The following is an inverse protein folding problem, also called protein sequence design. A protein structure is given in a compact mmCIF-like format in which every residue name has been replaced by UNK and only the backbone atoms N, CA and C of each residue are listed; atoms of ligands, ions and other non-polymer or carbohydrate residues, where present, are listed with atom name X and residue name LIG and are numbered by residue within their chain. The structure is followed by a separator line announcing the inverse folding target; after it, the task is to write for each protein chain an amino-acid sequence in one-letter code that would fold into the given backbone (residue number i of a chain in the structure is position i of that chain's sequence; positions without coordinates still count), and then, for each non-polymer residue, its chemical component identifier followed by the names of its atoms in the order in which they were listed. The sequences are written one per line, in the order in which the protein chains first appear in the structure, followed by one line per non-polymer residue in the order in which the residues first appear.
data_IF_154286568335
#
_entry.id   IF_154286568335
#
_cell.length_a   1.000
_cell.length_b   1.000
_cell.length_c   1.000
_cell.angle_alpha   90.00
_cell.angle_beta   90.00
_cell.angle_gamma   90.00
#
_symmetry.space_group_name_H-M   'P 1'
#
loop_
_entity.id
_entity.type
_entity.pdbx_description
1 polymer ?
#
# COMPACT_ATOMS: atom_id res chain seq x y z
N UNK A 1 4.17 22.90 6.50
CA UNK A 1 3.84 21.65 6.77
C UNK A 1 2.92 21.05 6.31
N UNK A 2 1.90 20.44 4.84
CA UNK A 2 0.36 20.25 5.63
C UNK A 2 1.00 18.88 6.01
N UNK A 3 -0.34 18.73 7.26
CA UNK A 3 -0.56 17.67 8.06
C UNK A 3 -1.56 16.80 6.92
N UNK A 4 -0.98 15.22 7.12
CA UNK A 4 -1.92 14.40 6.75
C UNK A 4 -2.52 13.50 7.58
N UNK A 5 -4.21 13.41 7.32
CA UNK A 5 -4.90 13.06 7.23
C UNK A 5 -4.45 11.36 7.46
N UNK A 6 -5.01 10.25 8.49
CA UNK A 6 -5.31 8.85 7.64
C UNK A 6 -5.85 8.00 8.96
N UNK A 7 -7.19 7.63 8.49
CA UNK A 7 -7.65 6.61 9.43
C UNK A 7 -6.93 5.77 9.95
N UNK A 8 -6.62 5.43 11.61
CA UNK A 8 -5.83 4.57 12.11
C UNK A 8 -6.39 3.45 13.12
N UNK A 9 -6.59 1.93 13.09
CA UNK A 9 -6.91 1.34 13.42
C UNK A 9 -6.30 0.79 14.94
N UNK A 10 -6.61 0.44 15.94
CA UNK A 10 -5.70 0.76 17.04
C UNK A 10 -6.38 -0.49 17.96
N UNK A 11 -7.33 -0.80 18.11
CA UNK A 11 -7.93 -1.90 18.80
C UNK A 11 -9.22 -2.34 18.63
N UNK A 12 -9.39 -3.24 18.94
CA UNK A 12 -11.33 -4.08 18.10
C UNK A 12 -12.23 -2.87 18.18
N UNK A 13 -12.65 -2.25 16.97
CA UNK A 13 -14.24 -1.46 16.42
C UNK A 13 -13.51 -0.24 16.76
N UNK A 14 -12.25 -0.02 16.85
CA UNK A 14 -11.30 1.23 16.83
C UNK A 14 -10.27 1.78 16.46
N UNK A 15 -10.93 2.76 15.44
CA UNK A 15 -10.37 3.26 14.41
C UNK A 15 -10.38 4.79 14.70
N UNK A 16 -9.50 5.60 14.61
CA UNK A 16 -9.73 7.36 14.60
C UNK A 16 -8.79 7.82 13.77
N UNK A 17 -9.15 8.85 13.50
CA UNK A 17 -8.63 9.81 12.61
C UNK A 17 -6.99 10.86 13.14
N UNK A 18 -5.85 10.41 12.56
CA UNK A 18 -4.95 10.81 13.16
C UNK A 18 -3.95 11.68 12.19
N UNK A 19 -3.48 12.97 12.38
CA UNK A 19 -2.44 13.70 11.81
C UNK A 19 -1.33 12.85 11.50
N UNK A 20 -0.79 12.99 10.57
CA UNK A 20 0.74 12.18 10.33
C UNK A 20 1.46 13.54 9.77
N UNK A 21 2.76 13.96 10.05
CA UNK A 21 3.57 14.80 9.20
C UNK A 21 4.15 14.02 7.70
N UNK A 22 4.40 14.55 6.95
CA UNK A 22 4.68 14.63 5.37
C UNK A 22 6.19 13.95 5.65
N UNK A 23 6.12 12.92 5.47
CA UNK A 23 7.86 12.15 5.39
C UNK A 23 8.62 12.52 4.73
N UNK A 24 9.78 12.22 4.98
CA UNK A 24 10.92 12.85 4.10
C UNK A 24 11.31 11.41 3.44
N UNK A 25 11.14 11.40 1.66
CA UNK A 25 11.03 10.33 1.00
C UNK A 25 12.48 10.09 1.03
N UNK A 26 12.85 9.06 0.71
CA UNK A 26 13.99 8.15 0.47
C UNK A 26 14.31 8.90 -1.50
N UNK A 27 15.28 8.78 -2.01
CA UNK A 27 15.37 9.16 -3.45
C UNK A 27 14.60 7.59 -4.37
N UNK A 28 14.20 6.58 -3.78
CA UNK A 28 13.60 5.55 -4.65
C UNK A 28 12.44 5.49 -3.73
N UNK A 29 11.65 6.32 -3.41
CA UNK A 29 10.63 6.03 -2.95
C UNK A 29 9.30 7.28 -2.97
N UNK A 30 8.28 7.43 -2.96
CA UNK A 30 7.09 8.57 -3.19
C UNK A 30 6.34 8.58 -2.33
N UNK A 31 5.42 9.38 -2.60
CA UNK A 31 3.88 9.47 -2.33
C UNK A 31 2.92 9.63 -3.47
N UNK A 32 1.64 8.66 -2.89
CA UNK A 32 0.63 8.53 -4.17
C UNK A 32 -0.37 9.42 -2.96
N UNK A 33 -1.15 10.52 -3.55
CA UNK A 33 -2.07 10.87 -3.37
C UNK A 33 -3.24 10.39 -3.31
N UNK A 34 -3.83 9.34 -2.70
CA UNK A 34 -4.94 9.00 -2.67
C UNK A 34 -6.18 9.27 -3.23
N UNK A 35 -7.04 8.63 -4.43
CA UNK A 35 -8.22 9.69 -4.75
C UNK A 35 -9.19 8.74 -4.04
N UNK A 36 -9.35 6.66 -4.28
CA UNK A 36 -10.19 6.32 -3.54
C UNK A 36 -9.11 4.75 -2.97
N UNK A 37 -9.72 4.55 -2.25
CA UNK A 37 -9.00 2.94 -1.40
C UNK A 37 -10.67 2.11 -1.63
N UNK A 38 -10.38 1.33 -1.78
CA UNK A 38 -11.28 -0.18 -1.81
C UNK A 38 -11.32 -0.57 -0.74
N UNK A 39 -13.18 -0.86 0.32
CA UNK A 39 -12.75 -1.85 1.29
C UNK A 39 -12.85 -3.08 1.35
N UNK A 40 -11.77 -3.88 1.57
CA UNK A 40 -11.39 -5.32 0.98
C UNK A 40 -12.60 -6.10 2.21
N UNK A 41 -12.64 -7.53 2.28
CA UNK A 41 -13.80 -8.57 3.15
C UNK A 41 -12.35 -9.01 4.07
N UNK A 42 -10.90 -8.81 3.72
CA UNK A 42 -10.16 -8.76 4.63
C UNK A 42 -10.15 -7.82 5.67
N UNK A 43 -10.00 -6.48 5.56
CA UNK A 43 -10.23 -5.31 6.26
C UNK A 43 -11.12 -5.65 7.64
N UNK A 44 -12.36 -6.44 7.06
CA UNK A 44 -12.99 -6.76 8.50
C UNK A 44 -12.73 -7.69 9.57
N UNK A 45 -12.03 -8.24 9.96
CA UNK A 45 -11.74 -9.74 10.39
C UNK A 45 -10.35 -8.33 10.84
N UNK A 46 -9.66 -7.80 10.95
CA UNK A 46 -8.93 -6.82 11.12
C UNK A 46 -9.96 -5.66 12.22
N UNK A 47 -10.85 -4.93 11.70
CA UNK A 47 -11.70 -4.12 12.73
C UNK A 47 -12.61 -5.14 13.88
N UNK A 48 -13.05 -6.19 13.85
CA UNK A 48 -13.59 -7.00 14.82
C UNK A 48 -12.79 -7.61 15.35
N UNK A 49 -11.26 -8.27 15.32
CA UNK A 49 -10.49 -9.15 15.90
C UNK A 49 -8.69 -8.54 16.29
N UNK A 50 -9.04 -7.38 16.05
CA UNK A 50 -7.49 -6.31 16.04
C UNK A 50 -6.46 -7.39 16.62
N UNK A 51 -5.07 -7.47 16.03
CA UNK A 51 -4.16 -8.03 16.72
C UNK A 51 -3.44 -7.20 16.65
N UNK A 52 -3.51 -6.85 18.14
CA UNK A 52 -3.46 -6.31 19.47
C UNK A 52 -1.28 -6.14 19.30
N UNK A 53 -0.77 -7.38 18.97
CA UNK A 53 0.36 -7.52 18.65
C UNK A 53 1.13 -7.09 17.66
N UNK A 54 0.30 -6.36 16.84
CA UNK A 54 1.00 -5.54 15.32
C UNK A 54 1.35 -4.08 15.86
N UNK A 55 0.66 -3.59 16.63
CA UNK A 55 0.54 -2.66 16.89
C UNK A 55 -1.18 -1.48 15.94
N UNK A 56 -0.43 -0.28 16.17
CA UNK A 56 -1.64 0.65 15.71
C UNK A 56 -0.94 0.36 13.78
N UNK A 57 -2.37 0.51 12.94
CA UNK A 57 -2.44 0.08 11.15
C UNK A 57 -2.69 1.27 10.62
N UNK A 58 -2.86 1.73 9.48
CA UNK A 58 -3.65 2.32 8.41
C UNK A 58 -4.02 1.22 7.86
N UNK A 59 -5.29 0.52 7.99
CA UNK A 59 -5.85 -0.65 6.93
C UNK A 59 -5.77 0.25 5.66
N UNK A 60 -6.58 -0.55 4.83
CA UNK A 60 -6.52 -0.21 3.50
C UNK A 60 -5.53 -0.57 2.20
N UNK A 61 -5.82 -1.64 1.38
CA UNK A 61 -4.87 -2.38 0.48
C UNK A 61 -5.75 -2.20 -1.31
N UNK A 62 -6.14 -1.31 -1.49
CA UNK A 62 -7.28 -1.34 -2.73
C UNK A 62 -6.89 0.22 -3.31
N UNK A 63 -6.30 0.84 -2.78
CA UNK A 63 -5.52 1.95 -3.18
C UNK A 63 -5.57 3.09 -4.87
N UNK A 64 -5.97 3.45 -5.26
CA UNK A 64 -5.98 4.00 -6.49
C UNK A 64 -5.78 5.63 -6.19
N UNK A 65 -4.78 6.35 -7.29
CA UNK A 65 -4.59 7.60 -6.97
C UNK A 65 -3.38 8.19 -7.63
N UNK A 66 -3.11 9.50 -7.23
CA UNK A 66 -2.42 10.36 -8.20
C UNK A 66 -0.61 10.34 -7.60
N UNK A 67 -0.12 10.08 -8.34
CA UNK A 67 1.63 10.24 -7.84
C UNK A 67 1.81 11.64 -7.54
N UNK A 68 2.21 12.26 -6.35
CA UNK A 68 2.15 13.40 -5.89
C UNK A 68 3.83 13.79 -5.71
N UNK A 69 4.43 12.75 -4.77
CA UNK A 69 5.67 12.73 -4.84
C UNK A 69 6.61 11.74 -5.35
N UNK A 70 7.43 12.00 -6.12
CA UNK A 70 8.23 10.57 -6.55
C UNK A 70 10.10 11.10 -6.73
N UNK A 71 10.77 10.34 -5.88
CA UNK A 71 12.07 10.92 -5.48
C UNK A 71 12.60 10.16 -7.01
N UNK A 72 13.85 10.77 -7.40
CA UNK A 72 14.38 10.25 -8.99
C UNK A 72 15.11 9.15 -8.88
N UNK A 73 15.47 8.10 -7.92
CA UNK A 73 15.27 6.98 -8.47
C UNK A 73 14.44 5.90 -8.44
N UNK A 74 13.38 6.29 -7.91
CA UNK A 74 12.05 5.85 -7.97
C UNK A 74 11.27 6.27 -9.74
N UNK A 75 11.57 7.15 -9.83
CA UNK A 75 11.07 7.91 -11.40
C UNK A 75 11.54 7.03 -12.25
N UNK A 76 12.89 6.94 -12.01
CA UNK A 76 13.75 6.08 -13.80
C UNK A 76 13.46 4.68 -13.45
N UNK A 77 13.16 4.01 -12.06
CA UNK A 77 12.78 2.47 -11.90
C UNK A 77 11.61 2.18 -12.30
N UNK A 78 10.48 2.40 -11.98
CA UNK A 78 9.24 3.08 -12.21
C UNK A 78 8.58 3.11 -13.70
N UNK A 79 9.57 4.37 -14.22
CA UNK A 79 9.16 4.57 -15.32
C UNK A 79 7.76 5.53 -15.54
N UNK A 80 7.83 6.00 -14.21
CA UNK A 80 6.37 7.03 -13.76
C UNK A 80 6.88 8.34 -13.74
N UNK A 81 6.06 9.45 -13.00
CA UNK A 81 6.66 10.71 -13.22
C UNK A 81 5.15 11.15 -12.20
N UNK A 82 5.13 12.45 -11.10
CA UNK A 82 4.04 13.15 -10.58
C UNK A 82 3.38 13.29 -11.52
N UNK A 83 1.88 13.25 -10.82
CA UNK A 83 0.73 13.32 -12.02
C UNK A 83 0.20 12.03 -12.43
N UNK A 84 1.35 11.05 -12.66
CA UNK A 84 0.40 9.87 -13.03
C UNK A 84 -0.28 8.92 -12.26
N UNK A 85 -1.80 8.52 -12.81
CA UNK A 85 -2.67 7.83 -11.90
C UNK A 85 -2.58 6.32 -12.23
N UNK A 86 -2.74 5.86 -10.72
CA UNK A 86 -2.11 4.37 -10.60
C UNK A 86 -2.58 3.27 -9.53
N UNK A 87 -2.81 2.38 -9.74
CA UNK A 87 -3.44 1.74 -8.80
C UNK A 87 -2.23 0.79 -8.19
N UNK A 88 -2.37 0.85 -6.95
CA UNK A 88 -1.34 -0.24 -6.10
C UNK A 88 -1.50 -1.58 -6.04
N UNK A 89 -0.28 -2.54 -6.41
CA UNK A 89 -1.14 -3.71 -5.32
C UNK A 89 -0.54 -3.93 -4.07
N UNK A 90 -1.14 -4.84 -3.23
CA UNK A 90 -0.99 -4.78 -1.95
C UNK A 90 0.67 -5.47 -1.92
N UNK A 91 1.00 -6.32 -2.02
CA UNK A 91 2.26 -6.59 -1.80
C UNK A 91 4.00 -5.97 -2.63
N UNK A 92 4.75 -5.91 -1.78
CA UNK A 92 5.86 -5.80 -2.09
C UNK A 92 7.37 -6.51 -1.87
N UNK A 93 6.96 -7.01 -3.38
CA UNK A 93 8.12 -8.25 -3.75
C UNK A 93 9.48 -8.16 -3.58
N UNK A 94 10.51 -8.89 -3.10
CA UNK A 94 11.69 -8.94 -3.30
C UNK A 94 12.37 -8.99 -4.53
N UNK A 95 11.49 -9.41 -5.68
CA UNK A 95 12.02 -9.16 -7.12
C UNK A 95 12.95 -9.99 -7.82
N UNK A 96 13.77 -11.14 -7.21
CA UNK A 96 14.74 -12.13 -7.07
C UNK A 96 14.36 -13.32 -6.55
N UNK A 97 13.43 -13.61 -5.88
CA UNK A 97 13.27 -14.88 -5.04
C UNK A 97 12.66 -15.82 -6.59
N UNK A 98 12.85 -17.30 -5.89
CA UNK A 98 12.39 -18.36 -6.88
C UNK A 98 10.57 -17.95 -7.38
N UNK A 99 9.88 -17.44 -6.48
CA UNK A 99 8.14 -17.02 -6.66
C UNK A 99 8.31 -15.70 -7.41
N UNK A 100 9.76 -14.85 -6.66
CA UNK A 100 9.00 -13.24 -7.59
C UNK A 100 9.89 -13.37 -9.49
N UNK A 101 10.20 -14.34 -9.32
CA UNK A 101 11.23 -14.85 -11.32
C UNK A 101 9.99 -15.65 -11.54
N UNK A 102 9.41 -16.45 -10.96
CA UNK A 102 8.25 -17.23 -11.40
C UNK A 102 6.81 -16.25 -12.01
N UNK A 103 6.49 -15.00 -11.47
CA UNK A 103 5.44 -14.13 -11.67
C UNK A 103 4.44 -14.69 -10.21
N UNK A 104 5.00 -15.01 -9.58
CA UNK A 104 3.66 -15.99 -8.67
C UNK A 104 4.46 -14.97 -7.53
N UNK A 105 4.66 -13.52 -7.22
CA UNK A 105 5.43 -12.54 -6.15
C UNK A 105 4.11 -12.48 -5.04
N UNK A 106 3.01 -13.12 -4.80
CA UNK A 106 2.02 -12.77 -4.12
C UNK A 106 2.76 -14.40 -3.12
N UNK A 107 3.53 -15.05 -3.25
CA UNK A 107 4.23 -15.84 -2.35
C UNK A 107 5.44 -15.58 -2.53
N UNK A 108 6.07 -14.49 -2.68
CA UNK A 108 7.62 -14.22 -1.97
C UNK A 108 7.87 -14.57 -0.71
N UNK A 109 8.67 -14.85 -0.97
CA UNK A 109 9.93 -16.05 0.29
C UNK A 109 9.90 -14.51 1.24
N UNK A 110 10.28 -13.19 0.61
CA UNK A 110 10.83 -12.09 2.19
C UNK A 110 9.35 -11.56 2.81
N UNK A 111 8.04 -11.67 2.09
CA UNK A 111 7.19 -10.57 1.95
C UNK A 111 5.46 -11.40 2.26
N UNK A 112 6.05 -12.73 2.16
CA UNK A 112 4.83 -13.39 2.34
C UNK A 112 4.03 -14.06 3.95
N UNK A 113 2.95 -13.29 4.25
CA UNK A 113 2.95 -13.32 5.47
C UNK A 113 2.36 -14.97 5.94
N UNK A 114 1.79 -15.55 5.28
CA UNK A 114 1.43 -17.25 5.68
C UNK A 114 2.91 -18.16 5.65
N UNK A 115 4.38 -17.47 4.70
CA UNK A 115 5.12 -18.39 5.26
C UNK A 115 6.17 -17.73 6.22
N UNK A 116 5.92 -16.52 6.76
CA UNK A 116 6.52 -15.85 8.02
C UNK A 116 5.61 -16.20 9.02
N UNK A 117 6.62 -16.09 10.51
CA UNK A 117 6.22 -16.14 11.75
C UNK A 117 5.41 -14.71 12.05
N UNK A 118 4.65 -14.90 12.77
CA UNK A 118 3.67 -13.34 13.16
C UNK A 118 4.58 -12.87 13.52
N UNK A 119 5.59 -13.05 14.31
CA UNK A 119 6.46 -11.88 15.03
C UNK A 119 7.10 -11.40 14.10
N UNK A 120 7.60 -11.52 13.19
CA UNK A 120 8.46 -11.32 11.94
C UNK A 120 7.87 -10.02 11.02
N UNK A 121 8.29 -8.71 11.10
CA UNK A 121 7.75 -7.60 10.13
C UNK A 121 7.67 -7.74 8.63
N UNK A 122 6.74 -8.36 8.29
CA UNK A 122 6.56 -8.19 7.07
C UNK A 122 5.93 -6.78 6.35
N UNK A 123 6.59 -6.30 5.80
CA UNK A 123 6.19 -4.92 5.28
C UNK A 123 5.32 -4.87 3.85
N UNK A 124 4.24 -4.71 4.50
CA UNK A 124 2.90 -4.99 3.30
C UNK A 124 1.98 -3.90 3.35
N UNK A 125 1.03 -3.13 2.31
CA UNK A 125 0.67 -2.19 2.34
C UNK A 125 -0.95 -2.87 3.56
N UNK A 126 -1.56 -1.57 4.10
CA UNK A 126 -2.36 -2.05 5.13
C UNK A 126 -2.69 -2.46 5.85
N UNK A 127 -1.17 -3.19 6.26
CA UNK A 127 -0.70 -4.39 7.45
C UNK A 127 0.17 -4.07 8.28
N UNK A 128 0.98 -2.98 7.84
CA UNK A 128 2.20 -2.74 8.19
C UNK A 128 2.47 -1.57 9.17
N UNK A 129 2.30 -1.92 10.40
CA UNK A 129 2.22 -1.01 11.48
C UNK A 129 3.16 0.35 11.64
N UNK A 130 1.96 1.85 12.01
CA UNK A 130 2.47 3.06 11.96
C UNK A 130 3.61 3.53 12.69
N UNK A 131 4.04 2.89 13.31
CA UNK A 131 5.61 2.79 14.04
C UNK A 131 6.81 2.26 13.12
N UNK A 132 6.64 1.91 12.45
CA UNK A 132 7.19 1.48 11.08
C UNK A 132 7.54 2.15 9.83
N UNK A 133 8.67 3.52 9.99
CA UNK A 133 8.75 4.55 8.82
C UNK A 133 8.78 4.30 7.88
N UNK A 134 7.90 4.94 6.95
CA UNK A 134 7.34 6.61 7.17
C UNK A 134 6.38 6.56 7.37
N UNK A 135 5.37 5.11 8.11
CA UNK A 135 4.17 5.10 9.24
C UNK A 135 2.87 5.18 7.96
N UNK A 136 2.90 5.81 6.74
CA UNK A 136 1.80 5.70 5.82
C UNK A 136 1.64 4.41 4.66
N UNK A 137 1.12 3.59 5.39
CA UNK A 137 1.13 2.49 4.68
C UNK A 137 0.19 1.96 4.25
N UNK A 138 -1.14 2.57 4.58
CA UNK A 138 -2.64 1.91 3.76
C UNK A 138 -2.96 2.91 3.02
N UNK A 139 -4.01 2.63 2.32
CA UNK A 139 -4.61 3.80 1.56
C UNK A 139 -5.98 4.05 2.51
N UNK A 140 -6.46 3.75 3.72
CA UNK A 140 -7.31 5.01 4.35
C UNK A 140 -6.54 5.88 5.13
N UNK A 141 -5.86 6.57 4.41
CA UNK A 141 -5.13 8.36 4.53
C UNK A 141 -5.30 9.07 2.90
N UNK A 142 -4.99 10.60 3.03
CA UNK A 142 -5.03 10.96 2.65
C UNK A 142 -3.40 11.07 1.37
N UNK A 143 -2.62 9.62 1.99
CA UNK A 143 -1.72 9.95 1.43
C UNK A 143 -0.97 9.16 1.52
N UNK A 144 -0.19 7.60 0.66
CA UNK A 144 0.16 6.68 0.79
C UNK A 144 1.37 6.85 0.06
N UNK A 145 2.51 5.79 1.43
CA UNK A 145 3.71 5.64 1.11
C UNK A 145 3.96 5.15 -0.22
N UNK A 146 4.81 4.88 -1.22
CA UNK A 146 5.50 4.42 -2.47
C UNK A 146 6.63 3.79 -2.08
N UNK A 147 6.89 3.10 -1.51
CA UNK A 147 7.90 1.76 -1.25
C UNK A 147 8.65 1.58 -2.89
N UNK A 148 9.77 1.39 -2.65
CA UNK A 148 10.70 0.65 -3.63
C UNK A 148 10.42 -0.62 -4.40
N UNK A 149 10.10 -1.49 -3.33
CA UNK A 149 9.13 -2.33 -3.98
C UNK A 149 7.74 -2.38 -4.72
N UNK A 150 7.27 -1.54 -4.70
CA UNK A 150 5.81 -1.30 -5.16
C UNK A 150 5.18 -1.81 -6.45
N UNK A 151 4.53 -2.56 -6.59
CA UNK A 151 3.92 -2.82 -7.64
C UNK A 151 2.94 -1.85 -7.97
N UNK A 152 2.43 -1.87 -8.99
CA UNK A 152 1.48 -0.92 -9.57
C UNK A 152 1.02 -0.50 -10.98
N UNK A 153 0.01 -0.52 -11.47
CA UNK A 153 -0.90 -0.57 -12.56
C UNK A 153 -1.35 1.08 -12.97
N UNK A 154 -0.62 1.45 -13.90
CA UNK A 154 -1.02 2.94 -14.73
C UNK A 154 -2.60 2.30 -15.06
N UNK A 155 -3.36 3.32 -14.42
CA UNK A 155 -4.64 4.24 -14.57
C UNK A 155 -5.34 4.77 -15.24
N UNK A 156 -5.91 4.50 -16.83
CA UNK A 156 -6.17 5.81 -17.72
C UNK A 156 -7.23 6.64 -17.13
N UNK A 157 -7.27 7.71 -17.52
CA UNK A 157 -8.50 9.39 -16.77
C UNK A 157 -9.70 8.80 -16.85
N UNK A 158 -9.92 8.28 -17.78
CA UNK A 158 -11.21 7.80 -18.38
C UNK A 158 -12.15 6.72 -17.81
N UNK A 159 -10.96 5.76 -16.87
CA UNK A 159 -11.58 4.34 -15.87
C UNK A 159 -12.03 5.38 -14.48
N UNK A 160 -12.81 4.77 -14.28
CA UNK A 160 -13.72 5.10 -12.66
C UNK A 160 -12.85 4.65 -11.89
N UNK A 161 -12.61 5.65 -10.53
CA UNK A 161 -11.77 5.11 -9.92
C UNK A 161 -12.07 3.70 -8.78
N UNK A 162 -13.77 3.91 -9.06
CA UNK A 162 -14.62 2.60 -8.24
C UNK A 162 -13.73 1.08 -9.13
N UNK A 163 -13.81 1.07 -10.49
CA UNK A 163 -13.70 0.39 -11.23
C UNK A 163 -12.40 -0.02 -10.76
N UNK A 164 -11.14 0.65 -10.94
CA UNK A 164 -9.78 0.49 -11.16
C UNK A 164 -9.85 0.03 -9.53
N UNK A 165 -10.28 0.44 -8.51
CA UNK A 165 -10.20 -0.14 -7.07
C UNK A 165 -10.28 -1.85 -6.75
N UNK A 166 -11.65 -2.11 -7.68
CA UNK A 166 -12.01 -3.66 -7.58
C UNK A 166 -11.55 -4.15 -8.61
N UNK A 167 -10.50 -3.89 -9.54
CA UNK A 167 -10.12 -4.87 -10.38
C UNK A 167 -8.68 -5.57 -9.83
N UNK A 168 -8.44 -4.31 -8.81
CA UNK A 168 -7.21 -5.05 -8.16
C UNK A 168 -7.57 -6.71 -7.21
N UNK A 169 -8.40 -6.33 -6.30
CA UNK A 169 -8.53 -7.54 -5.46
C UNK A 169 -9.00 -8.94 -5.95
N UNK A 170 -9.10 -9.02 -7.14
CA UNK A 170 -9.47 -10.22 -7.90
C UNK A 170 -8.70 -10.92 -8.85
N UNK A 171 -7.14 -10.42 -8.87
CA UNK A 171 -6.46 -11.35 -9.76
C UNK A 171 -6.94 -11.54 -11.13
N UNK A 172 -7.77 -11.04 -11.65
CA UNK A 172 -8.76 -10.98 -13.03
C UNK A 172 -8.68 -10.00 -14.01
N UNK A 173 -7.62 -9.46 -14.59
CA UNK A 173 -7.02 -9.39 -15.82
C UNK A 173 -6.03 -9.09 -16.24
N UNK A 174 -5.44 -9.85 -16.77
CA UNK A 174 -3.70 -10.19 -17.77
C UNK A 174 -4.43 -8.87 -18.36
N UNK A 175 -3.90 -7.58 -18.15
CA UNK A 175 -3.78 -6.70 -19.58
C UNK A 175 -2.69 -6.72 -20.41
N UNK A 176 -2.98 -8.01 -21.60
CA UNK A 176 -2.41 -8.08 -22.30
C UNK A 176 -2.16 -6.68 -23.31
#
# INVERSE_FOLDING_TARGET
MNEIAAAVSYDIRRTEVRPFKEPDLPPDGGLLRVELCGVCGSDWPYYLKYPKARGALILGHEAVGHVAKLGAAAAARFGIKEGDRVALEEYLPCGHCRYCRSGDFRLCDETDTLNRPPEDPTIRYGSTPIAVAPSLWGGYSQYQYLHPNAVFHRVPEHVPAKLASLKRTNGMIPYR
#
